data_IF_154587783734
#
_entry.id   IF_154587783734
#
_cell.length_a   1.000
_cell.length_b   1.000
_cell.length_c   1.000
_cell.angle_alpha   90.00
_cell.angle_beta   90.00
_cell.angle_gamma   90.00
#
_symmetry.space_group_name_H-M   'P 1'
#
loop_
_entity.id
_entity.type
_entity.pdbx_description
1 polymer ?
#
# COMPACT_ATOMS: atom_id res chain seq x y z
N UNK A 1 -8.29 0.35 10.69
CA UNK A 1 -7.19 -0.03 11.82
C UNK A 1 -6.62 1.66 12.51
N UNK A 2 -5.93 2.50 11.95
CA UNK A 2 -6.33 3.89 12.71
C UNK A 2 -7.42 4.34 13.60
N UNK A 3 -8.64 4.03 13.12
CA UNK A 3 -10.25 4.14 13.80
C UNK A 3 -9.66 3.80 14.57
N UNK A 4 -9.62 2.40 14.81
CA UNK A 4 -9.92 1.16 16.11
C UNK A 4 -9.22 1.85 17.38
N UNK A 5 -7.77 2.54 16.99
CA UNK A 5 -6.84 2.44 17.99
C UNK A 5 -6.89 3.97 18.02
N UNK A 6 -7.67 4.93 17.75
CA UNK A 6 -8.22 6.43 17.88
C UNK A 6 -9.54 6.34 18.84
N UNK A 7 -10.04 5.00 18.74
CA UNK A 7 -11.28 5.11 19.77
C UNK A 7 -11.11 4.84 21.16
N UNK A 8 -12.15 5.49 21.85
CA UNK A 8 -11.75 5.64 23.54
C UNK A 8 -12.54 3.95 23.72
N UNK A 9 -12.31 2.78 23.04
CA UNK A 9 -12.54 1.48 23.28
C UNK A 9 -11.34 1.59 24.48
N UNK A 10 -11.64 0.20 25.84
CA UNK A 10 -10.90 -0.59 26.48
C UNK A 10 -9.58 -1.02 25.60
N UNK A 11 -8.45 -1.06 25.84
CA UNK A 11 -7.25 -1.67 25.01
C UNK A 11 -7.73 -2.81 24.87
N UNK A 12 -8.48 -3.70 25.73
CA UNK A 12 -8.49 -5.12 26.01
C UNK A 12 -9.42 -5.71 24.57
N UNK A 13 -10.92 -4.79 24.27
CA UNK A 13 -11.35 -4.86 22.91
C UNK A 13 -10.81 -4.08 21.81
N UNK A 14 -9.84 -3.38 22.09
CA UNK A 14 -9.37 -2.82 20.36
C UNK A 14 -8.51 -4.15 20.26
N UNK A 15 -7.94 -4.83 20.71
CA UNK A 15 -6.93 -6.29 20.54
C UNK A 15 -7.48 -6.86 20.07
N UNK A 16 -8.64 -7.55 20.76
CA UNK A 16 -10.11 -8.40 20.68
C UNK A 16 -10.59 -7.87 19.02
N UNK A 17 -10.73 -7.46 19.11
CA UNK A 17 -11.13 -6.18 17.56
C UNK A 17 -10.23 -5.67 16.36
N UNK A 18 -9.13 -6.01 16.69
CA UNK A 18 -8.00 -6.13 15.84
C UNK A 18 -7.87 -7.75 15.25
N UNK A 19 -7.54 -8.37 16.41
CA UNK A 19 -7.53 -10.09 15.96
C UNK A 19 -8.78 -10.22 14.61
N UNK A 20 -10.21 -9.93 15.19
CA UNK A 20 -11.81 -10.36 14.42
C UNK A 20 -11.00 -9.62 13.25
N UNK A 21 -10.71 -8.37 13.12
CA UNK A 21 -10.42 -7.57 11.76
C UNK A 21 -9.13 -8.21 10.61
N UNK A 22 -8.35 -8.87 11.81
CA UNK A 22 -7.33 -10.15 10.53
C UNK A 22 -8.25 -11.56 10.79
N UNK A 23 -8.46 -11.41 11.08
CA UNK A 23 -9.73 -12.84 10.62
C UNK A 23 -10.73 -12.77 9.17
N UNK A 24 -11.31 -11.97 9.47
CA UNK A 24 -12.04 -11.18 8.47
C UNK A 24 -11.21 -10.82 7.01
N UNK A 25 -9.73 -10.30 7.26
CA UNK A 25 -9.33 -10.28 6.08
C UNK A 25 -8.66 -11.56 5.38
N UNK A 26 -8.75 -12.58 6.47
CA UNK A 26 -8.21 -14.29 6.01
C UNK A 26 -9.31 -14.39 5.04
N UNK A 27 -10.64 -14.29 5.40
CA UNK A 27 -12.15 -15.12 4.94
C UNK A 27 -12.38 -14.26 3.82
N UNK A 28 -11.75 -12.95 3.91
CA UNK A 28 -12.65 -11.93 2.70
C UNK A 28 -11.38 -12.76 1.70
N UNK A 29 -10.06 -12.85 1.44
CA UNK A 29 -9.21 -13.61 0.88
C UNK A 29 -9.74 -14.96 0.32
N UNK A 30 -9.63 -15.83 1.12
CA UNK A 30 -10.16 -17.23 0.71
C UNK A 30 -11.32 -17.31 -0.05
N UNK A 31 -12.67 -16.65 -0.11
CA UNK A 31 -13.53 -16.53 -0.58
C UNK A 31 -13.48 -15.66 -2.15
N UNK A 32 -12.42 -14.53 -2.34
CA UNK A 32 -12.06 -14.27 -3.43
C UNK A 32 -10.61 -14.88 -4.05
N UNK A 33 -10.44 -15.55 -3.59
CA UNK A 33 -8.73 -16.63 -3.93
C UNK A 33 -8.69 -17.26 -5.36
N UNK A 34 -9.81 -16.98 -5.70
CA UNK A 34 -10.11 -17.82 -7.53
C UNK A 34 -10.35 -16.63 -8.45
N UNK A 35 -10.69 -14.92 -7.85
CA UNK A 35 -10.48 -14.24 -8.84
C UNK A 35 -8.78 -13.72 -9.28
N UNK A 36 -7.96 -14.23 -8.67
CA UNK A 36 -6.69 -13.95 -8.43
C UNK A 36 -5.94 -15.06 -9.62
N UNK A 37 -6.13 -14.69 -11.17
CA UNK A 37 -6.25 -15.89 -11.84
C UNK A 37 -4.67 -16.65 -11.92
N UNK A 38 -3.50 -15.12 -12.22
CA UNK A 38 -2.08 -15.19 -12.29
C UNK A 38 -1.38 -14.99 -10.80
N UNK A 39 -1.77 -14.52 -9.57
CA UNK A 39 -1.35 -14.41 -8.27
C UNK A 39 -1.66 -15.11 -7.59
N UNK A 40 -0.84 -15.96 -6.90
CA UNK A 40 -1.55 -16.69 -5.29
C UNK A 40 -0.68 -15.78 -4.30
N UNK A 41 -1.91 -15.15 -3.65
CA UNK A 41 -1.16 -14.55 -1.74
C UNK A 41 -1.07 -15.57 -0.72
N UNK A 42 -1.19 -16.94 -1.01
CA UNK A 42 -1.80 -17.91 0.02
C UNK A 42 -0.86 -17.62 0.99
N UNK A 43 0.69 -17.87 0.46
CA UNK A 43 1.89 -17.80 1.13
C UNK A 43 1.99 -16.71 2.14
N UNK A 44 1.63 -15.54 2.06
CA UNK A 44 1.47 -13.98 2.55
C UNK A 44 -0.03 -14.16 3.35
N UNK A 45 -0.65 -14.57 3.25
CA UNK A 45 -2.13 -15.11 4.12
C UNK A 45 -1.84 -16.03 5.38
N UNK A 46 -1.02 -17.39 4.92
CA UNK A 46 -0.35 -18.33 6.07
C UNK A 46 0.59 -17.50 7.07
N UNK A 47 0.66 -16.55 7.03
CA UNK A 47 1.82 -15.67 7.65
C UNK A 47 0.84 -15.52 9.22
N UNK A 48 1.55 -15.02 10.46
CA UNK A 48 0.49 -14.36 11.29
C UNK A 48 0.93 -12.51 11.12
N UNK A 49 -0.33 -12.59 10.80
CA UNK A 49 -0.42 -10.74 9.55
C UNK A 49 -0.48 -10.16 11.07
N UNK A 50 0.29 -8.70 11.24
CA UNK A 50 0.17 -7.79 11.97
C UNK A 50 0.58 -6.55 11.29
N UNK A 51 0.62 -5.32 12.15
CA UNK A 51 0.59 -4.03 11.75
C UNK A 51 1.90 -3.56 10.68
N UNK A 52 3.04 -4.36 11.08
CA UNK A 52 4.16 -4.37 10.43
C UNK A 52 4.08 -4.73 9.00
N UNK A 53 3.17 -5.93 8.81
CA UNK A 53 2.83 -6.33 7.21
C UNK A 53 2.06 -5.17 6.28
N UNK A 54 0.94 -5.20 7.39
CA UNK A 54 0.18 -3.59 6.72
C UNK A 54 0.55 -2.43 6.15
N UNK A 55 1.61 -2.36 6.84
CA UNK A 55 2.51 -1.28 6.74
C UNK A 55 3.41 -1.09 6.00
N UNK A 56 4.03 -1.81 4.97
CA UNK A 56 4.78 -2.68 4.18
C UNK A 56 3.46 -2.47 2.92
N UNK A 57 2.43 -2.87 2.83
CA UNK A 57 1.01 -2.81 1.66
C UNK A 57 1.16 -1.35 1.88
N UNK A 58 0.97 -0.25 2.89
CA UNK A 58 0.42 1.07 2.71
C UNK A 58 1.73 1.89 2.09
N UNK A 59 3.17 1.39 2.53
CA UNK A 59 3.65 1.74 1.83
C UNK A 59 4.05 1.84 0.64
N UNK A 60 4.29 0.49 -0.30
CA UNK A 60 4.06 -0.27 -1.74
C UNK A 60 3.51 0.87 -2.44
N UNK A 61 1.65 1.18 -1.80
CA UNK A 61 0.93 1.82 -2.56
C UNK A 61 0.66 2.97 -2.14
N UNK A 62 1.73 3.99 -1.61
CA UNK A 62 2.01 4.99 -1.00
C UNK A 62 2.39 6.27 -2.11
N UNK A 63 3.23 5.70 -3.16
CA UNK A 63 3.05 6.68 -4.21
C UNK A 63 2.87 6.50 -5.62
N UNK A 64 1.73 5.17 -5.80
CA UNK A 64 1.32 4.63 -7.01
C UNK A 64 0.50 5.68 -8.07
N UNK A 65 -0.11 6.49 -6.95
CA UNK A 65 -0.96 7.55 -7.60
C UNK A 65 -0.20 8.14 -8.00
N UNK A 66 1.12 8.84 -7.43
CA UNK A 66 2.24 9.92 -8.01
C UNK A 66 2.92 9.40 -9.17
N UNK A 67 3.32 8.86 -9.28
CA UNK A 67 4.17 7.88 -10.32
C UNK A 67 3.22 7.56 -11.44
N UNK A 68 1.45 7.13 -10.98
CA UNK A 68 0.50 6.90 -12.53
C UNK A 68 0.33 8.51 -13.00
N UNK A 69 0.47 9.71 -12.19
CA UNK A 69 0.26 11.34 -13.03
C UNK A 69 1.27 11.40 -13.62
N UNK A 70 2.56 11.02 -13.04
CA UNK A 70 4.11 11.35 -13.54
C UNK A 70 4.10 10.60 -15.03
N UNK A 71 3.39 9.20 -15.45
CA UNK A 71 3.14 8.64 -16.42
C UNK A 71 2.45 9.44 -17.37
N UNK A 72 1.41 9.89 -16.84
CA UNK A 72 0.19 10.76 -17.33
C UNK A 72 1.28 12.29 -18.01
N UNK A 73 1.49 12.99 -17.38
CA UNK A 73 2.15 13.68 -17.58
C UNK A 73 3.31 14.03 -19.10
N UNK A 74 3.85 12.50 -19.29
CA UNK A 74 4.81 12.32 -20.13
C UNK A 74 3.98 11.49 -21.12
N UNK A 75 2.57 11.53 -21.27
CA UNK A 75 2.03 10.89 -22.71
C UNK A 75 2.09 9.77 -22.41
N UNK A 76 2.25 8.87 -21.21
CA UNK A 76 1.92 7.24 -21.35
C UNK A 76 2.98 6.73 -22.33
N UNK A 77 4.18 7.47 -22.28
CA UNK A 77 5.14 6.71 -23.01
C UNK A 77 6.07 5.89 -21.62
N UNK A 78 6.52 5.07 -22.35
CA UNK A 78 7.47 4.39 -21.07
C UNK A 78 8.84 4.69 -20.61
N UNK A 79 9.67 5.11 -22.00
CA UNK A 79 10.70 5.43 -22.36
C UNK A 79 11.15 6.58 -21.06
N UNK A 80 9.88 8.05 -21.63
CA UNK A 80 9.77 8.74 -21.04
C UNK A 80 9.60 8.65 -19.33
N UNK A 81 8.55 8.33 -19.27
CA UNK A 81 8.43 7.65 -17.37
C UNK A 81 9.62 7.44 -17.35
N UNK A 82 10.41 6.32 -17.11
CA UNK A 82 11.32 5.52 -16.56
C UNK A 82 12.48 6.57 -16.85
N UNK A 83 12.97 7.69 -17.77
CA UNK A 83 13.65 8.77 -17.76
C UNK A 83 13.33 10.03 -16.44
N UNK A 84 12.02 10.62 -16.55
CA UNK A 84 11.74 11.23 -15.51
C UNK A 84 11.86 10.59 -13.91
N UNK A 85 11.94 9.18 -14.39
CA UNK A 85 11.63 8.71 -12.53
C UNK A 85 13.73 8.60 -12.26
N UNK A 86 14.34 8.11 -12.72
CA UNK A 86 15.55 8.19 -13.11
C UNK A 86 16.12 9.55 -12.22
N UNK A 87 15.82 10.75 -13.12
CA UNK A 87 16.08 12.20 -12.87
C UNK A 87 15.35 11.73 -11.27
N UNK A 88 14.22 11.77 -10.78
CA UNK A 88 13.68 11.91 -9.61
C UNK A 88 14.22 11.17 -8.57
N UNK A 89 14.94 9.94 -9.04
CA UNK A 89 15.58 9.69 -8.06
C UNK A 89 17.47 10.17 -7.98
N UNK A 90 18.23 10.81 -9.03
CA UNK A 90 18.89 11.67 -8.60
C UNK A 90 19.29 12.59 -7.32
N UNK A 91 17.69 12.87 -7.86
CA UNK A 91 17.32 14.58 -6.67
C UNK A 91 17.95 13.70 -4.80
N UNK A 92 18.13 14.82 -4.22
CA UNK A 92 17.99 14.62 -2.59
C UNK A 92 16.34 14.12 -2.15
N UNK A 93 16.24 13.73 -1.01
CA UNK A 93 14.82 12.75 -0.63
C UNK A 93 13.99 13.99 -0.42
N UNK A 94 14.81 15.48 0.12
CA UNK A 94 14.11 16.83 0.11
C UNK A 94 13.25 16.85 -1.58
N UNK A 95 14.05 17.47 -2.15
CA UNK A 95 13.58 17.68 -3.20
C UNK A 95 12.21 16.59 -4.31
N UNK A 96 12.56 15.33 -4.03
CA UNK A 96 12.10 14.09 -4.77
C UNK A 96 10.87 13.82 -3.82
N UNK A 97 10.56 14.38 -2.49
CA UNK A 97 9.78 14.19 -1.87
C UNK A 97 8.58 15.51 -1.94
N UNK A 98 9.69 16.84 -2.80
CA UNK A 98 8.67 17.98 -3.23
C UNK A 98 8.05 17.61 -4.64
N UNK A 99 8.94 17.39 -5.58
CA UNK A 99 8.08 16.57 -6.84
C UNK A 99 7.30 15.37 -6.65
N UNK A 100 7.63 14.85 -6.10
CA UNK A 100 6.53 13.49 -5.81
C UNK A 100 4.92 14.42 -5.63
N UNK A 101 5.26 15.11 -4.36
CA UNK A 101 3.72 16.19 -3.73
C UNK A 101 3.43 16.70 -4.91
N UNK A 102 4.05 17.78 -5.98
CA UNK A 102 3.02 18.30 -7.19
C UNK A 102 2.35 17.71 -7.84
N UNK A 103 2.77 16.52 -8.35
CA UNK A 103 1.81 15.42 -8.72
C UNK A 103 0.44 15.44 -8.30
N UNK A 104 -0.69 16.18 -8.35
CA UNK A 104 -1.71 16.35 -7.60
C UNK A 104 -2.92 15.96 -8.49
#
# INVERSE_FOLDING_TARGET
MEELFSSELANAVKLRKKQQLFDDLRENYKSLKNEFRVLSYDNWFKKDLNNTHLLGVKRYHSKVDKFERLFDQHGKDWREFFQAVRELAQESLKERNRGLSLLN
#
